data_IF_024689541338
#
_entry.id   IF_024689541338
#
_cell.length_a   1.000
_cell.length_b   1.000
_cell.length_c   1.000
_cell.angle_alpha   90.00
_cell.angle_beta   90.00
_cell.angle_gamma   90.00
#
_symmetry.space_group_name_H-M   'P 1'
#
loop_
_entity.id
_entity.type
_entity.pdbx_description
1 polymer ?
#
# COMPACT_ATOMS: atom_id res chain seq x y z
N UNK A 1 8.17 -10.38 11.52
CA UNK A 1 7.68 -9.56 10.07
C UNK A 1 6.65 -8.54 10.76
N UNK A 2 6.60 -7.28 10.46
CA UNK A 2 5.87 -6.32 11.17
C UNK A 2 5.29 -6.06 9.85
N UNK A 3 3.79 -6.29 9.48
CA UNK A 3 2.82 -5.61 8.34
C UNK A 3 1.76 -4.68 8.76
N UNK A 4 2.21 -2.97 7.96
CA UNK A 4 1.15 -2.11 7.83
C UNK A 4 0.05 -2.76 6.92
N UNK A 5 -1.06 -3.38 7.02
CA UNK A 5 -2.43 -3.47 6.03
C UNK A 5 -3.53 -2.32 5.69
N UNK A 6 -3.29 -2.33 4.64
CA UNK A 6 -4.45 -1.01 4.40
C UNK A 6 -5.77 -1.57 3.77
N UNK A 7 -6.94 -0.65 3.61
CA UNK A 7 -7.96 -1.06 3.10
C UNK A 7 -8.21 0.64 2.32
N UNK A 8 -7.92 1.14 1.06
CA UNK A 8 -7.84 2.22 0.85
C UNK A 8 -9.43 2.18 0.44
N UNK A 9 -10.42 3.52 0.51
CA UNK A 9 -11.07 3.80 0.29
C UNK A 9 -11.87 5.13 -0.23
N UNK A 10 -12.44 4.88 -1.26
CA UNK A 10 -12.95 6.16 -2.25
C UNK A 10 -13.68 7.26 -1.95
N UNK A 11 -14.28 6.88 -0.79
CA UNK A 11 -15.32 7.90 -0.36
C UNK A 11 -15.56 7.85 1.22
N UNK A 12 -14.60 6.94 1.93
CA UNK A 12 -14.74 6.60 3.51
C UNK A 12 -13.19 6.77 4.04
N UNK A 13 -12.91 7.09 5.22
CA UNK A 13 -11.69 6.94 6.18
C UNK A 13 -10.93 5.52 5.20
N UNK A 14 -9.70 5.22 5.03
CA UNK A 14 -8.97 4.42 4.59
C UNK A 14 -8.68 3.52 6.13
N UNK A 15 -9.01 2.23 5.62
CA UNK A 15 -8.85 1.45 7.38
C UNK A 15 -7.24 1.10 7.20
N UNK A 16 -6.87 0.81 8.47
CA UNK A 16 -5.32 0.44 8.72
C UNK A 16 -5.12 -0.70 9.84
N UNK A 17 -4.40 -1.84 9.73
CA UNK A 17 -3.98 -2.62 10.63
C UNK A 17 -2.45 -2.74 10.83
N UNK A 18 -2.07 -2.87 11.84
CA UNK A 18 -0.21 -3.37 11.97
C UNK A 18 -0.57 -4.66 12.61
N UNK A 19 -0.45 -5.45 12.42
CA UNK A 19 0.30 -6.86 12.82
C UNK A 19 1.70 -7.34 13.21
N UNK A 20 2.39 -8.13 13.79
CA UNK A 20 3.19 -8.52 14.25
C UNK A 20 3.15 -9.85 14.14
N UNK A 21 4.38 -10.52 13.62
CA UNK A 21 3.98 -12.27 13.58
C UNK A 21 5.13 -12.87 12.42
N UNK A 22 4.67 -14.54 12.39
CA UNK A 22 5.24 -15.62 11.36
C UNK A 22 4.46 -16.36 10.11
N UNK A 23 3.05 -15.62 10.83
CA UNK A 23 2.28 -16.20 10.26
C UNK A 23 1.55 -17.68 10.62
N UNK A 24 1.77 -17.80 12.22
CA UNK A 24 2.12 -19.31 13.18
C UNK A 24 1.22 -18.45 13.96
N UNK A 25 2.04 -17.24 14.64
CA UNK A 25 1.43 -16.29 16.09
C UNK A 25 1.32 -15.10 15.20
N UNK A 26 0.74 -14.35 15.33
CA UNK A 26 0.33 -12.93 14.94
C UNK A 26 -0.01 -11.95 15.98
N UNK A 27 0.30 -10.84 16.55
CA UNK A 27 0.08 -10.13 17.44
C UNK A 27 -0.74 -8.48 16.68
N UNK A 28 -1.60 -8.19 17.15
CA UNK A 28 -1.99 -6.89 16.76
C UNK A 28 -1.15 -6.44 17.85
N UNK A 29 -0.45 -4.89 16.50
CA UNK A 29 0.16 -3.75 17.53
C UNK A 29 -1.17 -2.27 17.28
N UNK A 30 -1.41 -2.46 16.23
CA UNK A 30 -2.07 -1.18 16.50
C UNK A 30 -3.21 -1.37 15.41
N UNK A 31 -4.89 -0.26 15.10
CA UNK A 31 -5.48 -0.48 13.86
C UNK A 31 -6.46 1.00 14.20
N UNK A 32 -7.14 0.66 13.11
CA UNK A 32 -8.38 2.22 13.42
C UNK A 32 -8.24 2.25 11.16
N UNK A 33 -8.86 4.22 11.77
CA UNK A 33 -9.33 4.51 9.69
C UNK A 33 -8.32 5.58 10.02
N UNK A 34 -7.77 6.26 9.07
CA UNK A 34 -7.40 7.50 8.83
C UNK A 34 -8.63 8.41 8.28
N UNK A 35 -9.02 9.15 8.97
CA UNK A 35 -10.16 10.19 8.97
C UNK A 35 -9.74 11.03 8.21
N UNK A 36 -10.26 11.70 7.21
CA UNK A 36 -9.79 12.96 6.78
C UNK A 36 -10.71 14.21 7.43
N UNK A 37 -10.26 15.28 7.71
CA UNK A 37 -10.88 16.09 8.83
C UNK A 37 -11.76 16.93 7.68
N UNK A 38 -13.00 17.15 8.11
CA UNK A 38 -14.26 17.83 7.68
C UNK A 38 -13.52 19.03 6.89
N UNK A 39 -12.37 20.31 7.65
CA UNK A 39 -12.08 21.12 7.15
C UNK A 39 -11.25 21.19 5.82
N UNK A 40 -10.30 19.85 5.98
CA UNK A 40 -9.68 19.65 4.91
C UNK A 40 -10.31 19.08 3.62
N UNK A 41 -11.64 18.20 3.52
CA UNK A 41 -12.94 18.20 2.67
C UNK A 41 -13.12 19.70 1.88
N UNK A 42 -13.17 20.31 2.45
CA UNK A 42 -13.84 21.84 2.19
C UNK A 42 -12.68 22.45 1.38
N UNK A 43 -11.56 22.07 1.87
CA UNK A 43 -10.08 22.84 1.17
C UNK A 43 -9.70 22.01 -0.42
N UNK A 44 -10.52 21.08 -0.95
CA UNK A 44 -10.04 20.12 -1.78
C UNK A 44 -9.55 19.17 -1.82
N UNK A 45 -9.57 18.37 -2.80
CA UNK A 45 -9.07 16.96 -3.32
C UNK A 45 -7.31 16.72 -2.76
N UNK A 46 -6.90 17.71 -3.13
CA UNK A 46 -5.48 17.48 -2.49
C UNK A 46 -5.22 18.02 -1.52
N UNK A 47 -5.72 18.53 -0.73
CA UNK A 47 -6.03 18.31 1.07
C UNK A 47 -6.09 17.94 1.82
N UNK A 48 -7.24 16.50 1.11
CA UNK A 48 -7.76 15.71 1.55
C UNK A 48 -6.18 14.06 1.25
N UNK A 49 -5.89 14.34 0.28
CA UNK A 49 -4.59 13.17 0.01
C UNK A 49 -3.57 13.51 0.85
N UNK A 50 -3.08 14.92 0.79
CA UNK A 50 -1.49 15.18 1.26
C UNK A 50 -2.07 14.74 3.44
N UNK A 51 -3.53 14.81 3.66
CA UNK A 51 -3.93 14.39 5.17
C UNK A 51 -3.40 13.56 5.51
N UNK A 52 -4.20 12.32 4.08
CA UNK A 52 -3.93 10.48 4.58
C UNK A 52 -2.19 10.36 4.29
N UNK A 53 -1.53 11.40 3.49
CA UNK A 53 -0.22 10.96 3.29
C UNK A 53 0.50 11.32 4.49
N UNK A 54 0.46 12.15 5.43
CA UNK A 54 0.68 12.46 6.93
C UNK A 54 0.66 11.54 7.59
N UNK A 55 -0.58 11.39 7.93
CA UNK A 55 -0.65 9.83 8.28
C UNK A 55 -0.18 9.20 8.09
N UNK A 56 -0.37 8.50 7.06
CA UNK A 56 0.33 7.33 6.88
C UNK A 56 1.71 7.26 6.90
N UNK A 57 2.40 8.33 7.07
CA UNK A 57 4.37 8.84 7.03
C UNK A 57 4.26 8.45 8.98
N UNK A 58 3.36 8.88 9.63
CA UNK A 58 3.73 8.66 10.89
C UNK A 58 2.98 7.49 11.21
N UNK A 59 2.16 6.60 10.51
CA UNK A 59 2.21 5.01 10.82
C UNK A 59 3.61 4.69 10.78
N UNK A 60 3.82 4.62 9.80
CA UNK A 60 5.57 4.09 9.26
C UNK A 60 6.67 4.72 9.85
N UNK A 61 6.75 5.91 10.73
CA UNK A 61 7.93 5.75 11.34
C UNK A 61 7.65 5.46 12.86
N UNK A 62 6.18 5.65 13.37
CA UNK A 62 5.84 4.83 14.74
C UNK A 62 6.03 4.02 14.94
N UNK A 63 5.43 3.11 13.53
CA UNK A 63 5.53 0.81 13.51
C UNK A 63 6.88 0.58 13.10
N UNK A 64 7.42 1.17 11.91
CA UNK A 64 8.16 1.01 11.10
C UNK A 64 8.22 -0.81 10.79
N UNK A 65 7.27 -0.69 9.66
CA UNK A 65 6.69 -1.73 9.13
C UNK A 65 7.60 -2.59 8.20
N UNK A 66 8.22 -3.93 8.04
CA UNK A 66 8.57 -4.30 6.69
C UNK A 66 8.20 -4.19 5.65
N UNK A 67 6.31 -4.23 5.29
CA UNK A 67 6.23 -4.06 4.47
C UNK A 67 4.54 -3.86 4.16
N UNK A 68 3.98 -2.82 3.30
CA UNK A 68 2.69 -2.42 3.03
C UNK A 68 2.34 -3.49 2.34
N UNK A 69 1.23 -3.62 2.78
CA UNK A 69 -0.19 -4.87 2.07
C UNK A 69 -1.28 -4.09 1.94
N UNK A 70 -1.71 -4.19 0.44
CA UNK A 70 -2.96 -2.83 0.07
C UNK A 70 -3.22 -4.18 -0.43
N UNK A 71 -4.80 -3.73 -0.39
CA UNK A 71 -5.99 -4.43 -1.50
C UNK A 71 -5.74 -3.82 -2.70
N UNK A 72 -6.40 -4.62 -3.06
CA UNK A 72 -5.81 -4.35 -4.79
C UNK A 72 -6.99 -3.79 -5.49
N UNK A 73 -7.03 -2.55 -6.38
CA UNK A 73 -8.25 -2.25 -7.21
C UNK A 73 -9.22 -3.35 -7.81
N UNK A 74 -9.93 -4.26 -7.57
CA UNK A 74 -10.27 -5.27 -8.67
C UNK A 74 -11.57 -4.81 -8.86
N UNK A 75 -12.20 -4.71 -10.24
CA UNK A 75 -13.18 -4.91 -10.93
C UNK A 75 -15.01 -4.01 -10.48
N UNK A 76 -15.45 -3.56 -11.66
CA UNK A 76 -17.14 -3.52 -11.50
C UNK A 76 -17.26 -1.83 -10.49
N UNK A 77 -16.17 -1.34 -10.17
CA UNK A 77 -16.36 -0.05 -9.90
C UNK A 77 -16.98 0.87 -11.40
N UNK A 78 -17.54 2.07 -11.03
CA UNK A 78 -17.68 3.45 -11.86
C UNK A 78 -16.27 3.76 -11.86
N UNK A 79 -15.98 4.24 -13.13
CA UNK A 79 -14.96 5.31 -13.24
C UNK A 79 -14.56 6.09 -12.35
N UNK A 80 -15.44 7.24 -12.10
CA UNK A 80 -15.19 8.26 -10.79
C UNK A 80 -14.80 7.10 -9.66
N UNK A 81 -15.32 5.92 -8.69
CA UNK A 81 -14.73 5.35 -7.85
C UNK A 81 -13.70 5.08 -8.47
N UNK A 82 -12.94 4.31 -9.19
CA UNK A 82 -11.85 3.87 -9.16
C UNK A 82 -10.55 4.82 -9.61
N UNK A 83 -10.71 5.93 -10.25
CA UNK A 83 -10.07 7.17 -10.27
C UNK A 83 -9.70 7.34 -9.08
N UNK A 84 -10.34 7.70 -7.44
CA UNK A 84 -10.48 8.21 -6.62
C UNK A 84 -9.38 7.46 -5.67
N UNK A 85 -9.78 5.58 -6.12
CA UNK A 85 -9.19 4.81 -4.86
C UNK A 85 -7.81 4.73 -5.71
N UNK A 86 -7.53 5.20 -7.02
CA UNK A 86 -6.36 5.21 -7.84
C UNK A 86 -5.82 6.21 -7.18
N UNK A 87 -6.11 7.35 -7.24
CA UNK A 87 -5.68 8.29 -6.15
C UNK A 87 -4.71 8.13 -4.73
N UNK A 88 -5.95 7.78 -3.96
CA UNK A 88 -5.18 7.05 -2.70
C UNK A 88 -4.09 6.06 -2.80
N UNK A 89 -4.13 5.02 -3.65
CA UNK A 89 -3.12 4.30 -4.35
C UNK A 89 -2.21 4.66 -4.37
N UNK A 90 -1.95 5.75 -5.52
CA UNK A 90 -0.69 6.49 -5.49
C UNK A 90 -0.30 7.31 -4.63
N UNK A 91 -1.14 7.88 -3.18
CA UNK A 91 -0.69 8.65 -2.09
C UNK A 91 0.13 7.23 -1.22
N UNK A 92 -0.38 6.14 -1.27
CA UNK A 92 0.47 4.54 -0.25
C UNK A 92 1.53 4.35 -1.13
N UNK A 93 1.87 4.50 -2.30
CA UNK A 93 2.73 4.32 -2.92
C UNK A 93 4.08 5.21 -2.81
N UNK A 94 3.29 6.48 -3.02
CA UNK A 94 4.47 7.62 -2.68
C UNK A 94 5.10 7.48 -1.02
N UNK A 95 3.74 7.42 0.03
CA UNK A 95 4.69 7.49 1.43
C UNK A 95 5.41 6.19 1.35
N UNK A 96 5.17 5.00 1.14
CA UNK A 96 6.01 3.87 1.44
C UNK A 96 7.65 3.75 0.45
N UNK A 97 7.21 4.49 -0.64
CA UNK A 97 8.80 5.44 -1.01
C UNK A 97 9.62 5.85 -0.32
N UNK A 98 8.89 6.56 -0.26
CA UNK A 98 9.67 7.70 0.65
C UNK A 98 10.74 6.91 1.97
N UNK A 99 9.95 5.81 2.45
CA UNK A 99 10.33 5.05 3.84
C UNK A 99 11.13 4.36 3.35
N UNK A 100 11.16 3.85 1.71
CA UNK A 100 11.75 2.51 1.53
C UNK A 100 11.18 1.34 1.50
N UNK A 101 9.89 1.24 2.23
CA UNK A 101 8.83 0.15 2.39
C UNK A 101 8.16 -0.64 1.12
N UNK A 102 8.46 -1.38 0.88
CA UNK A 102 7.90 -2.45 -0.11
C UNK A 102 6.33 -2.19 -0.06
N UNK A 103 5.35 -2.60 -1.11
CA UNK A 103 4.40 -2.17 -1.23
C UNK A 103 3.55 -3.87 -2.05
N UNK A 104 3.05 -4.43 -0.82
CA UNK A 104 2.15 -5.66 -1.68
C UNK A 104 0.66 -5.51 -1.83
N UNK A 105 0.15 -6.09 -2.97
CA UNK A 105 -1.14 -5.72 -3.26
C UNK A 105 -1.99 -7.42 -3.27
N UNK A 106 -2.88 -7.13 -3.07
CA UNK A 106 -4.05 -8.94 -2.59
C UNK A 106 -5.32 -8.62 -3.46
N UNK A 107 -5.74 -9.06 -4.10
CA UNK A 107 -7.13 -9.27 -4.35
C UNK A 107 -8.22 -9.84 -3.47
N UNK A 108 -9.27 -9.22 -3.28
CA UNK A 108 -10.18 -9.35 -2.27
C UNK A 108 -10.27 -10.85 -1.86
N UNK A 109 -10.66 -11.58 -3.01
CA UNK A 109 -11.13 -13.38 -3.05
C UNK A 109 -9.97 -13.97 -2.40
N UNK A 110 -8.56 -13.12 -2.96
CA UNK A 110 -6.93 -14.23 -2.19
C UNK A 110 -6.83 -13.86 -1.07
N UNK A 111 -7.62 -12.43 -0.11
CA UNK A 111 -7.41 -12.31 1.25
C UNK A 111 -8.90 -12.93 2.11
N UNK A 112 -9.75 -13.30 1.09
CA UNK A 112 -10.74 -13.92 1.71
C UNK A 112 -10.39 -15.59 1.69
N UNK A 113 -9.80 -16.27 0.94
CA UNK A 113 -9.48 -17.45 1.02
C UNK A 113 -8.52 -17.52 1.98
N UNK A 114 -7.80 -16.60 2.27
CA UNK A 114 -6.44 -16.66 3.38
C UNK A 114 -7.15 -17.01 4.48
N UNK A 115 -7.78 -16.19 4.79
CA UNK A 115 -8.33 -15.69 6.23
C UNK A 115 -9.68 -16.74 6.34
N UNK A 116 -10.52 -16.91 5.54
CA UNK A 116 -11.64 -17.77 5.96
C UNK A 116 -11.62 -19.28 5.63
N UNK A 117 -10.62 -19.19 4.71
CA UNK A 117 -10.36 -20.48 3.68
C UNK A 117 -11.25 -20.84 2.59
N UNK A 118 -11.92 -20.00 2.19
CA UNK A 118 -12.89 -19.65 0.37
C UNK A 118 -12.96 -18.00 0.18
N UNK A 119 -12.46 -17.77 -0.80
CA UNK A 119 -12.93 -16.66 -1.42
C UNK A 119 -14.01 -16.22 -1.44
N UNK A 120 -15.23 -16.79 -0.97
CA UNK A 120 -16.76 -16.08 -1.07
C UNK A 120 -16.99 -15.42 0.18
N UNK A 121 -16.01 -15.12 1.48
CA UNK A 121 -16.37 -15.63 2.36
C UNK A 121 -17.05 -13.86 2.49
N UNK A 122 -17.88 -13.54 3.21
CA UNK A 122 -19.39 -12.68 3.70
C UNK A 122 -18.36 -11.52 4.86
N UNK A 123 -18.83 -10.47 4.52
CA UNK A 123 -17.80 -9.48 5.64
C UNK A 123 -17.81 -9.94 7.35
N UNK A 124 -19.05 -10.36 7.80
CA UNK A 124 -19.19 -10.98 9.00
C UNK A 124 -18.31 -12.19 9.50
N UNK A 125 -17.81 -13.02 8.35
CA UNK A 125 -17.55 -14.55 8.29
C UNK A 125 -15.73 -13.77 8.54
N UNK A 126 -15.66 -12.61 7.53
CA UNK A 126 -14.13 -11.97 7.70
C UNK A 126 -13.71 -11.35 8.70
N UNK A 127 -14.58 -10.27 9.93
CA UNK A 127 -14.61 -10.11 10.96
C UNK A 127 -14.29 -11.13 11.96
N UNK A 128 -15.12 -12.07 12.09
CA UNK A 128 -14.88 -13.35 13.23
C UNK A 128 -14.00 -13.55 13.12
N UNK A 129 -13.22 -14.13 11.81
CA UNK A 129 -11.50 -14.58 11.44
C UNK A 129 -10.66 -14.04 12.32
N UNK A 130 -10.69 -12.69 11.68
CA UNK A 130 -9.39 -11.81 11.83
C UNK A 130 -9.29 -11.28 13.87
N UNK A 131 -10.73 -11.46 14.45
CA UNK A 131 -11.25 -11.22 15.44
C UNK A 131 -10.22 -12.45 16.18
N UNK A 132 -10.64 -13.39 15.79
CA UNK A 132 -9.86 -15.09 16.07
C UNK A 132 -8.80 -15.02 15.55
N UNK A 133 -7.94 -14.76 14.99
CA UNK A 133 -6.67 -15.02 14.50
C UNK A 133 -6.24 -14.38 15.33
N UNK A 134 -6.66 -12.97 16.16
CA UNK A 134 -5.74 -11.60 16.67
C UNK A 134 -6.17 -11.90 17.94
N UNK A 135 -6.86 -13.14 18.75
CA UNK A 135 -7.31 -13.43 19.72
C UNK A 135 -8.16 -11.50 20.57
N UNK A 136 -8.69 -11.13 19.79
CA UNK A 136 -9.29 -9.89 20.00
C UNK A 136 -10.73 -10.51 21.04
N UNK A 137 -10.90 -9.53 22.30
CA UNK A 137 -11.53 -9.35 23.15
C UNK A 137 -13.48 -9.20 22.10
N UNK A 138 -13.43 -8.11 21.26
CA UNK A 138 -14.13 -7.86 20.41
C UNK A 138 -13.65 -7.33 18.85
N UNK A 139 -14.82 -7.54 18.10
CA UNK A 139 -14.81 -7.60 16.93
C UNK A 139 -14.27 -6.10 16.45
N UNK A 140 -13.14 -5.24 15.61
CA UNK A 140 -12.53 -4.47 15.62
C UNK A 140 -13.42 -3.56 14.64
N UNK A 141 -13.09 -2.38 15.57
CA UNK A 141 -14.19 -1.06 14.77
C UNK A 141 -13.25 0.10 14.78
N UNK A 142 -13.20 0.75 13.53
CA UNK A 142 -14.40 0.79 12.21
C UNK A 142 -14.21 -0.34 11.08
N UNK A 143 -15.02 -1.08 10.92
CA UNK A 143 -15.15 -2.23 10.13
C UNK A 143 -13.89 -2.41 9.09
N UNK A 144 -13.63 -0.69 8.39
CA UNK A 144 -12.27 -0.60 7.41
C UNK A 144 -10.93 -1.55 8.20
N UNK A 145 -10.84 -1.11 8.90
CA UNK A 145 -10.02 -1.68 10.05
C UNK A 145 -9.83 -2.92 10.23
N UNK A 146 -11.08 -4.19 10.37
CA UNK A 146 -11.28 -5.47 10.10
C UNK A 146 -10.51 -5.84 8.54
N UNK A 147 -11.16 -5.01 7.50
CA UNK A 147 -10.90 -5.59 6.43
C UNK A 147 -9.07 -5.00 6.44
N UNK A 148 -8.27 -4.00 6.65
CA UNK A 148 -7.03 -3.83 6.73
C UNK A 148 -6.28 -4.79 7.23
N UNK A 149 -7.24 -5.05 9.11
CA UNK A 149 -6.17 -6.11 9.45
C UNK A 149 -5.92 -7.42 8.06
N UNK A 150 -7.28 -7.93 7.99
CA UNK A 150 -7.15 -8.66 7.26
C UNK A 150 -6.16 -9.08 6.05
N UNK A 151 -6.25 -7.82 5.29
CA UNK A 151 -5.12 -7.80 4.35
C UNK A 151 -3.72 -7.89 4.77
N UNK A 152 -3.01 -7.55 6.02
CA UNK A 152 -1.82 -7.41 6.93
C UNK A 152 -1.85 -9.41 7.37
N UNK A 153 -3.25 -9.85 7.48
CA UNK A 153 -2.74 -11.59 8.23
C UNK A 153 -2.51 -12.21 6.80
N UNK A 154 -3.02 -11.69 6.07
CA UNK A 154 -3.13 -12.27 4.70
C UNK A 154 -1.46 -12.05 3.96
N UNK A 155 -0.82 -11.27 4.03
CA UNK A 155 0.22 -11.19 3.48
C UNK A 155 1.03 -12.07 4.66
N UNK A 156 1.08 -11.99 5.94
CA UNK A 156 2.16 -12.59 6.77
C UNK A 156 1.71 -14.78 6.81
N UNK A 157 0.48 -14.80 6.29
CA UNK A 157 0.25 -16.34 5.74
C UNK A 157 0.78 -17.05 5.07
N UNK A 158 0.67 -15.74 3.58
CA UNK A 158 1.30 -16.06 1.98
C UNK A 158 3.03 -16.07 2.99
N UNK A 159 3.94 -15.26 3.40
CA UNK A 159 5.03 -15.32 3.46
C UNK A 159 5.07 -16.73 4.20
N UNK A 160 4.29 -17.23 5.38
CA UNK A 160 4.95 -17.86 5.97
C UNK A 160 4.49 -19.74 5.23
N UNK A 161 3.15 -19.56 4.30
CA UNK A 161 3.57 -20.47 3.30
C UNK A 161 4.70 -20.78 2.06
N UNK A 162 4.89 -19.61 1.82
CA UNK A 162 6.30 -19.30 0.84
C UNK A 162 7.61 -19.92 0.86
N UNK A 163 7.80 -19.62 2.85
CA UNK A 163 8.62 -20.16 3.58
C UNK A 163 8.82 -21.66 4.18
N UNK A 164 7.65 -21.92 4.06
CA UNK A 164 7.41 -23.52 4.42
C UNK A 164 7.64 -24.39 3.20
N UNK A 165 7.37 -24.08 1.94
CA UNK A 165 8.02 -24.64 0.96
C UNK A 165 9.02 -24.09 -0.23
N UNK A 166 9.73 -23.47 0.48
CA UNK A 166 10.65 -23.23 -0.34
C UNK A 166 10.64 -22.36 -1.29
N UNK A 167 9.86 -21.59 -1.51
CA UNK A 167 9.50 -20.78 -2.41
C UNK A 167 10.32 -19.06 -2.55
N UNK A 168 10.55 -18.81 -3.38
CA UNK A 168 11.18 -17.24 -3.14
C UNK A 168 10.28 -16.13 -2.10
N UNK A 169 9.94 -15.06 -1.36
CA UNK A 169 8.99 -14.61 -0.95
C UNK A 169 9.14 -13.48 -1.58
N UNK A 170 8.25 -12.49 -1.56
CA UNK A 170 7.26 -11.00 -2.27
C UNK A 170 9.27 -10.36 -2.77
N UNK A 171 9.38 -9.98 -1.50
CA UNK A 171 11.08 -8.82 -2.05
C UNK A 171 11.88 -9.88 -2.76
N UNK A 172 12.05 -11.46 -2.86
CA UNK A 172 12.84 -11.64 -3.83
C UNK A 172 12.43 -11.70 -5.16
N UNK A 173 10.94 -12.00 -5.17
CA UNK A 173 10.54 -11.79 -6.32
C UNK A 173 10.48 -10.42 -6.88
N UNK A 174 10.44 -9.33 -5.99
CA UNK A 174 10.32 -7.49 -6.59
C UNK A 174 11.56 -7.51 -7.14
N UNK A 175 12.62 -8.31 -6.56
CA UNK A 175 13.93 -7.73 -7.21
C UNK A 175 14.32 -7.79 -8.81
N UNK A 176 14.84 -6.90 -9.35
CA UNK A 176 14.72 -6.36 -10.61
C UNK A 176 15.78 -7.61 -11.08
N UNK A 177 15.52 -8.53 -11.80
CA UNK A 177 16.23 -10.05 -12.45
C UNK A 177 17.48 -8.87 -12.95
N UNK A 178 18.49 -9.36 -12.73
CA UNK A 178 19.62 -8.64 -13.13
C UNK A 178 19.76 -8.19 -14.70
N UNK A 179 19.37 -7.45 -15.88
CA UNK A 179 19.18 -7.59 -16.97
C UNK A 179 20.89 -8.68 -17.47
N UNK A 180 21.87 -8.81 -16.55
CA UNK A 180 22.72 -9.40 -16.93
C UNK A 180 23.12 -10.88 -17.04
N UNK A 181 21.78 -11.45 -16.58
CA UNK A 181 21.31 -13.30 -16.74
C UNK A 181 20.78 -13.24 -17.72
N UNK A 182 20.30 -12.10 -18.55
CA UNK A 182 19.16 -12.88 -19.92
C UNK A 182 19.94 -12.47 -21.38
N UNK A 183 21.53 -11.95 -20.99
CA UNK A 183 22.11 -11.73 -21.97
C UNK A 183 23.33 -12.32 -22.08
N UNK A 184 23.60 -13.05 -20.89
CA UNK A 184 24.30 -14.59 -21.63
C UNK A 184 23.55 -15.52 -21.82
N UNK A 185 22.39 -15.73 -21.66
CA UNK A 185 21.28 -16.87 -21.80
C UNK A 185 21.08 -16.65 -23.42
N UNK A 186 21.49 -15.92 -23.96
CA UNK A 186 21.00 -15.23 -25.51
C UNK A 186 22.07 -14.98 -25.95
N UNK A 187 23.63 -15.47 -26.27
CA UNK A 187 24.72 -15.26 -26.76
C UNK A 187 24.85 -14.34 -27.69
N UNK A 188 24.13 -12.79 -26.83
CA UNK A 188 24.26 -11.93 -27.77
C UNK A 188 25.37 -10.88 -27.31
N UNK A 189 27.09 -10.32 -28.42
CA UNK A 189 27.98 -9.90 -27.91
C UNK A 189 27.34 -8.69 -27.27
N UNK A 190 28.34 -7.80 -27.23
CA UNK A 190 27.99 -6.79 -25.80
C UNK A 190 27.94 -5.27 -26.85
N UNK A 191 26.53 -4.78 -26.93
CA UNK A 191 26.64 -3.61 -27.56
C UNK A 191 26.98 -2.30 -26.73
N UNK A 192 27.59 -1.54 -27.22
CA UNK A 192 28.11 -0.22 -26.04
C UNK A 192 26.95 0.29 -25.47
N UNK A 193 27.22 0.37 -24.31
CA UNK A 193 26.08 0.84 -23.81
C UNK A 193 26.24 2.52 -24.27
N UNK A 194 25.51 3.39 -24.88
CA UNK A 194 25.45 4.89 -25.35
C UNK A 194 24.24 5.20 -24.01
N UNK A 195 24.91 5.78 -23.15
CA UNK A 195 24.03 6.49 -21.82
C UNK A 195 23.75 7.80 -22.83
N UNK A 196 22.57 7.68 -23.53
CA UNK A 196 22.04 9.29 -23.66
C UNK A 196 21.61 10.18 -22.72
N UNK A 197 22.46 11.55 -22.43
CA UNK A 197 22.00 12.32 -21.61
C UNK A 197 21.13 12.94 -21.96
N UNK A 198 20.29 12.81 -20.69
CA UNK A 198 19.58 13.36 -20.19
C UNK A 198 19.50 15.19 -20.33
N UNK A 199 19.52 16.10 -20.76
CA UNK A 199 19.73 17.71 -20.39
C UNK A 199 18.88 18.14 -20.02
N UNK A 200 18.84 18.06 -18.71
CA UNK A 200 17.87 19.03 -17.95
C UNK A 200 18.41 20.03 -17.98
N UNK A 201 17.77 21.49 -19.38
CA UNK A 201 17.83 22.46 -19.55
C UNK A 201 17.40 23.25 -17.70
N UNK A 202 18.70 24.10 -17.39
CA UNK A 202 18.80 25.16 -16.12
C UNK A 202 17.63 25.80 -17.02
N UNK A 203 16.87 26.15 -16.19
CA UNK A 203 15.17 27.33 -16.12
C UNK A 203 16.49 28.39 -15.72
N UNK A 204 16.12 29.18 -16.75
CA UNK A 204 17.04 30.58 -16.55
C UNK A 204 15.77 31.63 -15.65
N UNK A 205 16.40 31.79 -14.43
CA UNK A 205 15.35 32.60 -13.59
C UNK A 205 15.02 33.83 -14.43
N UNK A 206 13.49 33.89 -15.37
CA UNK A 206 13.06 35.23 -15.98
C UNK A 206 13.09 36.28 -14.73
N UNK A 207 13.31 37.33 -15.13
CA UNK A 207 12.82 38.85 -14.33
C UNK A 207 11.52 39.34 -13.94
N UNK A 208 11.11 39.63 -12.49
CA UNK A 208 9.92 39.45 -12.85
C UNK A 208 9.34 40.73 -13.39
N UNK A 209 7.96 40.87 -14.11
CA UNK A 209 7.28 41.91 -14.66
C UNK A 209 7.44 43.27 -13.92
N UNK A 210 7.47 44.07 -13.98
CA UNK A 210 7.80 45.86 -13.46
C UNK A 210 6.42 46.01 -13.48
N UNK A 211 5.96 46.32 -12.27
CA UNK A 211 4.19 46.76 -12.18
C UNK A 211 4.46 48.40 -12.24
N UNK A 212 3.59 48.85 -13.99
CA UNK A 212 3.14 49.57 -14.33
C UNK A 212 2.68 50.61 -13.28
N UNK A 213 2.86 51.16 -12.36
CA UNK A 213 1.78 52.66 -12.01
C UNK A 213 1.15 53.66 -12.40
N UNK A 214 -0.71 53.39 -13.10
CA UNK A 214 -0.71 54.39 -13.77
C UNK A 214 -1.49 54.78 -12.97
N UNK A 215 -1.81 56.28 -12.76
CA UNK A 215 -2.46 57.37 -12.17
C UNK A 215 -3.82 57.33 -12.22
#
# INVERSE_FOLDING_TARGET
MRVLGLDPAATGPTGYGIVEGDGRQCRLLHYGALKIAANRRKKGEGAALQEVHARLCGLIDEFAPDVLAVEGIFSALNVRTALRLAEVRGVVLLAAAQHGVEVCSYAPREVKAAIAGHGHADKRQMQIMVRAILSMSATPEPPDAADALAVALCHLQREQARRRFGLPTEKELARPRSVTMVAESLGAASLPAQAIPIRIGRATRGRPPRILSAH
#
